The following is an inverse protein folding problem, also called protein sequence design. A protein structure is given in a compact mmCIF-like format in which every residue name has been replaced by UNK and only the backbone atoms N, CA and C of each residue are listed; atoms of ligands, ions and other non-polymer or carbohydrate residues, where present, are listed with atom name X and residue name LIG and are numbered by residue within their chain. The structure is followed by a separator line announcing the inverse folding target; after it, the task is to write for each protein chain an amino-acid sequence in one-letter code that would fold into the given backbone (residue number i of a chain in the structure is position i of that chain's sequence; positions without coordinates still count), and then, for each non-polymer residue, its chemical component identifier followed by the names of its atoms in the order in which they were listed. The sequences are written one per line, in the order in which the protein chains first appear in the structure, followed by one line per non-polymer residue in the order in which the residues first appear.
data_IF_067656683585
#
_entry.id   IF_067656683585
#
_cell.length_a   1.000
_cell.length_b   1.000
_cell.length_c   1.000
_cell.angle_alpha   90.00
_cell.angle_beta   90.00
_cell.angle_gamma   90.00
#
_symmetry.space_group_name_H-M   'P 1'
#
loop_
_entity.id
_entity.type
_entity.pdbx_description
1 polymer ?
#
# COMPACT_ATOMS: atom_id res chain seq x y z
N UNK A 1 -4.98 -17.44 -8.59
CA UNK A 1 -5.01 -16.17 -7.41
C UNK A 1 -3.91 -15.15 -7.37
N UNK A 2 -4.36 -14.43 -7.71
CA UNK A 2 -2.58 -13.19 -7.63
C UNK A 2 -2.56 -12.88 -6.42
N UNK A 3 -1.24 -12.53 -5.95
CA UNK A 3 -0.76 -12.39 -4.70
C UNK A 3 -0.87 -11.14 -4.56
N UNK A 4 -1.41 -10.21 -3.33
CA UNK A 4 -1.21 -9.25 -3.26
C UNK A 4 -0.12 -8.64 -3.49
N UNK A 5 1.32 -8.85 -2.88
CA UNK A 5 2.32 -8.38 -3.47
C UNK A 5 2.86 -8.24 -4.57
N UNK A 6 1.81 -9.07 -5.62
CA UNK A 6 2.37 -8.16 -7.12
C UNK A 6 1.31 -7.41 -7.42
N UNK A 7 0.50 -7.13 -6.74
CA UNK A 7 -0.58 -5.76 -7.30
C UNK A 7 0.41 -4.66 -6.64
N UNK A 8 0.96 -4.72 -5.49
CA UNK A 8 1.52 -3.41 -5.14
C UNK A 8 2.46 -3.01 -5.63
N UNK A 9 3.65 -4.03 -6.12
CA UNK A 9 4.70 -4.34 -6.53
C UNK A 9 5.36 -3.08 -7.12
N UNK A 10 4.38 -2.66 -8.46
CA UNK A 10 4.78 -1.83 -9.12
C UNK A 10 4.37 -0.40 -8.62
N UNK A 11 3.87 -0.57 -7.57
CA UNK A 11 3.44 0.99 -7.09
C UNK A 11 4.04 1.32 -5.57
N UNK A 12 4.25 2.51 -5.94
CA UNK A 12 5.56 3.05 -4.98
C UNK A 12 5.10 4.20 -4.06
N UNK A 13 3.65 4.84 -4.06
CA UNK A 13 3.58 5.36 -3.31
C UNK A 13 2.55 5.41 -2.42
N UNK A 14 2.38 6.02 -1.08
CA UNK A 14 1.75 5.75 -0.07
C UNK A 14 1.48 6.30 1.18
N UNK A 15 0.39 6.88 1.68
CA UNK A 15 0.35 7.53 2.66
C UNK A 15 0.40 6.81 4.43
N UNK A 16 1.84 7.11 4.66
CA UNK A 16 2.05 6.59 5.87
C UNK A 16 3.34 7.46 6.60
N UNK A 17 3.50 7.32 7.85
CA UNK A 17 4.98 7.65 7.81
C UNK A 17 6.10 7.45 7.44
N UNK A 18 6.92 8.63 7.74
CA UNK A 18 8.65 7.92 6.64
C UNK A 18 9.26 6.65 7.52
N UNK A 19 10.62 6.58 7.19
CA UNK A 19 11.55 6.11 7.41
C UNK A 19 11.05 4.84 8.66
N UNK A 20 10.33 3.77 7.98
CA UNK A 20 9.74 2.67 9.32
C UNK A 20 9.29 1.41 8.64
N UNK A 21 8.87 0.22 9.02
CA UNK A 21 8.80 -0.84 8.81
C UNK A 21 7.11 -0.99 9.09
N UNK A 22 6.57 -1.79 7.97
CA UNK A 22 4.96 -1.81 8.45
C UNK A 22 4.34 -3.67 8.01
N UNK A 23 3.82 -4.33 9.01
CA UNK A 23 3.17 -5.58 8.78
C UNK A 23 1.92 -5.07 7.64
N UNK A 24 1.24 -4.87 6.82
CA UNK A 24 -0.07 -4.34 6.26
C UNK A 24 -0.61 -5.62 6.05
N UNK A 25 -2.15 -5.40 5.87
CA UNK A 25 -3.02 -6.33 5.74
C UNK A 25 -4.30 -5.33 4.86
N UNK A 26 -4.84 -5.88 3.80
CA UNK A 26 -5.85 -5.34 2.78
C UNK A 26 -6.98 -5.04 3.43
N UNK A 27 -7.73 -3.79 3.35
CA UNK A 27 -9.19 -3.51 4.18
C UNK A 27 -10.21 -3.08 2.89
N UNK A 28 -10.05 -2.73 1.67
CA UNK A 28 -10.76 -2.63 1.38
C UNK A 28 -10.31 -0.96 -0.09
N UNK A 29 -11.39 -1.43 -0.84
CA UNK A 29 -11.18 -0.71 -2.32
C UNK A 29 -11.90 0.76 -2.35
N UNK A 30 -11.21 1.75 -2.55
CA UNK A 30 -12.02 3.02 -2.59
C UNK A 30 -11.40 3.89 -4.19
N UNK A 31 -12.91 4.12 -4.59
CA UNK A 31 -12.79 4.64 -6.06
C UNK A 31 -11.94 6.08 -5.94
N UNK A 32 -11.29 6.60 -6.70
CA UNK A 32 -10.95 8.04 -6.91
C UNK A 32 -12.26 8.88 -7.70
N UNK A 33 -11.55 10.10 -7.33
CA UNK A 33 -12.90 11.02 -7.96
C UNK A 33 -12.76 10.98 -9.94
N UNK A 34 -11.15 10.97 -10.23
CA UNK A 34 -11.28 10.98 -11.42
C UNK A 34 -11.86 9.43 -12.48
N UNK A 35 -12.00 8.70 -11.46
CA UNK A 35 -12.01 7.42 -12.12
C UNK A 35 -10.81 6.42 -13.24
N UNK A 36 -9.42 7.68 -12.49
CA UNK A 36 -8.31 6.99 -13.18
C UNK A 36 -7.99 6.08 -12.31
N UNK A 37 -8.03 4.84 -12.12
CA UNK A 37 -7.04 4.27 -10.93
C UNK A 37 -8.03 3.72 -9.83
N UNK A 38 -7.32 3.53 -8.53
CA UNK A 38 -8.04 2.66 -7.30
C UNK A 38 -7.81 3.68 -6.38
N UNK A 39 -7.83 3.51 -4.99
CA UNK A 39 -7.18 3.16 -3.85
C UNK A 39 -7.39 2.05 -3.22
N UNK A 40 -6.42 1.61 -2.60
CA UNK A 40 -6.20 0.41 -1.76
C UNK A 40 -6.13 0.62 -0.13
N UNK A 41 -6.87 1.21 0.29
CA UNK A 41 -6.86 1.17 2.34
C UNK A 41 -6.48 -0.19 2.54
N UNK A 42 -5.74 -0.35 3.51
CA UNK A 42 -4.72 -1.15 4.28
C UNK A 42 -4.97 -0.52 5.76
N UNK A 43 -4.55 -1.17 6.27
CA UNK A 43 -4.00 -1.51 7.86
C UNK A 43 -2.69 -1.71 8.35
N UNK A 44 -1.91 -0.84 7.86
CA UNK A 44 -0.50 -0.93 8.50
C UNK A 44 -0.36 -0.80 10.02
N UNK A 45 0.63 -1.95 10.45
CA UNK A 45 0.88 -2.16 11.49
C UNK A 45 3.05 -2.18 11.49
N UNK A 46 3.26 -1.03 12.54
CA UNK A 46 4.50 -0.79 12.65
C UNK A 46 5.10 -1.56 13.50
N UNK A 47 6.21 -2.61 12.99
CA UNK A 47 6.89 -3.41 13.20
C UNK A 47 8.03 -3.25 15.04
N UNK A 48 8.01 -2.16 14.99
CA UNK A 48 9.00 -1.88 15.88
C UNK A 48 8.22 -1.68 17.69
N UNK A 49 6.96 -0.59 16.83
CA UNK A 49 6.28 -0.17 18.31
C UNK A 49 5.07 -0.68 18.30
N UNK A 50 4.57 -1.64 16.91
CA UNK A 50 3.15 -2.52 17.33
C UNK A 50 1.90 -1.21 16.97
N UNK A 51 2.12 0.28 16.55
CA UNK A 51 0.94 1.13 16.53
C UNK A 51 0.48 1.19 15.44
N UNK A 52 -0.74 0.76 14.91
CA UNK A 52 -1.58 0.92 13.77
C UNK A 52 -1.83 2.22 13.10
N UNK A 53 -1.73 1.85 11.85
CA UNK A 53 -2.39 3.32 10.66
C UNK A 53 -3.16 2.79 9.80
N UNK A 54 -4.09 3.83 9.74
CA UNK A 54 -4.94 3.54 7.97
C UNK A 54 -3.58 3.77 7.27
N UNK A 55 -3.55 2.97 5.94
CA UNK A 55 -2.79 3.37 4.97
C UNK A 55 -3.43 3.36 3.76
N UNK A 56 -3.01 4.35 2.66
CA UNK A 56 -3.96 4.92 1.13
C UNK A 56 -2.80 4.72 0.75
N UNK A 57 -3.33 3.60 -0.59
CA UNK A 57 -2.49 3.07 -2.00
C UNK A 57 -2.69 3.60 -3.00
N UNK A 58 -2.43 4.43 -4.35
CA UNK A 58 -3.18 4.56 -5.16
C UNK A 58 -2.65 3.70 -6.24
N UNK A 59 -3.20 3.02 -6.63
CA UNK A 59 -2.97 2.03 -7.89
C UNK A 59 -3.39 2.78 -9.31
N UNK A 60 -2.62 2.73 -10.04
CA UNK A 60 -2.97 2.81 -11.79
C UNK A 60 -4.27 2.71 -12.41
N UNK A 61 -3.83 1.12 -12.04
CA UNK A 61 -5.13 0.36 -12.88
C UNK A 61 -6.31 -0.22 -12.15
N UNK A 62 -7.42 0.54 -12.63
CA UNK A 62 -8.43 0.33 -11.72
C UNK A 62 -9.71 -1.11 -11.56
N UNK A 63 -8.60 -1.54 -12.70
CA UNK A 63 -8.92 -2.98 -13.27
C UNK A 63 -9.21 -4.15 -11.57
N UNK A 64 -7.83 -3.42 -10.97
CA UNK A 64 -7.21 -4.60 -10.33
C UNK A 64 -8.03 -5.21 -8.90
N UNK A 65 -9.35 -4.14 -8.69
CA UNK A 65 -10.37 -4.36 -8.00
C UNK A 65 -10.82 -5.70 -8.53
N UNK A 66 -11.03 -5.93 -9.86
CA UNK A 66 -11.77 -7.21 -10.04
C UNK A 66 -11.05 -8.39 -9.92
N UNK A 67 -9.77 -8.01 -9.74
CA UNK A 67 -8.98 -9.35 -10.08
C UNK A 67 -9.09 -10.40 -8.41
N UNK A 68 -8.93 -11.52 -8.18
CA UNK A 68 -9.19 -12.09 -7.63
C UNK A 68 -7.70 -12.29 -7.10
N UNK A 69 -7.38 -12.23 -5.56
CA UNK A 69 -6.34 -12.29 -4.54
C UNK A 69 -6.55 -12.78 -3.55
N UNK A 70 -5.38 -12.93 -2.67
CA UNK A 70 -5.60 -13.10 -1.01
C UNK A 70 -5.99 -12.39 -0.27
N UNK A 71 -7.14 -11.91 0.02
CA UNK A 71 -7.15 -11.14 1.07
C UNK A 71 -6.77 -10.87 2.35
N UNK A 72 -6.09 -12.39 2.93
CA UNK A 72 -5.56 -12.66 4.23
C UNK A 72 -4.16 -12.59 4.08
N UNK A 73 -3.42 -12.41 2.86
CA UNK A 73 -2.14 -12.39 2.54
C UNK A 73 -1.61 -10.82 3.34
N UNK A 74 -0.75 -11.04 3.98
CA UNK A 74 -0.31 -9.79 4.55
C UNK A 74 1.28 -9.39 3.63
N UNK A 75 1.66 -7.97 3.50
CA UNK A 75 2.47 -7.30 2.86
C UNK A 75 3.35 -6.55 3.75
N UNK A 76 4.59 -6.71 3.69
CA UNK A 76 5.77 -6.13 4.42
C UNK A 76 6.44 -5.15 3.83
N UNK A 77 6.13 -3.87 4.01
CA UNK A 77 6.92 -2.45 3.51
C UNK A 77 7.41 -1.14 4.26
N UNK A 78 8.57 -1.20 3.67
CA UNK A 78 9.53 -0.11 4.19
C UNK A 78 9.63 0.83 3.65
N UNK A 79 8.85 2.16 4.37
CA UNK A 79 9.06 3.64 3.95
C UNK A 79 10.35 4.51 3.68
N UNK A 80 10.64 5.07 2.86
CA UNK A 80 12.00 5.93 2.43
C UNK A 80 12.08 6.85 4.05
N UNK A 81 13.36 7.24 4.40
CA UNK A 81 13.71 8.58 5.14
C UNK A 81 12.91 9.58 4.63
N UNK A 82 12.78 9.71 3.31
CA UNK A 82 12.71 11.09 3.12
C UNK A 82 11.79 10.96 2.06
N UNK A 83 10.97 12.02 2.12
CA UNK A 83 9.58 12.13 0.59
C UNK A 83 10.71 12.17 -0.72
N UNK A 84 9.88 12.11 -1.26
CA UNK A 84 10.77 12.12 -3.21
C UNK A 84 10.22 13.46 -3.74
N UNK A 85 11.08 13.66 -4.56
CA UNK A 85 10.72 15.36 -5.51
C UNK A 85 9.17 15.51 -5.11
N UNK A 86 8.80 14.90 -5.87
CA UNK A 86 7.07 15.22 -5.64
C UNK A 86 6.30 15.53 -4.13
N UNK A 87 6.97 14.89 -3.62
CA UNK A 87 6.61 15.65 -2.29
C UNK A 87 5.75 13.56 -1.41
N UNK A 88 6.30 12.91 -2.13
CA UNK A 88 5.19 11.72 -1.86
C UNK A 88 6.18 10.88 -1.02
N UNK A 89 5.40 9.56 -0.32
CA UNK A 89 6.19 9.04 0.42
C UNK A 89 6.28 7.49 -0.24
N UNK A 90 7.85 7.40 -0.59
CA UNK A 90 8.06 6.10 -1.26
C UNK A 90 8.49 4.97 -0.76
N UNK A 91 7.61 3.57 -1.00
CA UNK A 91 7.62 2.57 -0.29
C UNK A 91 8.85 1.69 -1.08
N UNK A 92 9.34 0.52 -0.33
CA UNK A 92 9.87 -0.65 -0.81
C UNK A 92 9.49 -1.69 -0.19
N UNK A 93 9.41 -2.78 -0.99
CA UNK A 93 8.99 -4.20 -0.22
C UNK A 93 9.83 -4.92 0.15
N UNK A 94 9.36 -5.52 1.26
CA UNK A 94 10.71 -6.32 2.05
C UNK A 94 10.29 -7.73 2.04
N UNK A 95 11.06 -8.78 2.03
CA UNK A 95 11.16 -9.63 1.58
C UNK A 95 11.56 -10.45 2.52
#
# INVERSE_FOLDING_TARGET
MKSINDLIKENKFVSLPLGKKFSCAFKDWKPTKSGNGVLMQFNATEITTAKTYSGIMWLANNSVQNEEFDKTEKFIIETESELNADGYVVINMVD
#
